data_IF_618250344992
#
_entry.id   IF_618250344992
#
_cell.length_a   1.000
_cell.length_b   1.000
_cell.length_c   1.000
_cell.angle_alpha   90.00
_cell.angle_beta   90.00
_cell.angle_gamma   90.00
#
_symmetry.space_group_name_H-M   'P 1'
#
loop_
_entity.id
_entity.type
_entity.pdbx_description
1 polymer ?
#
# COMPACT_ATOMS: atom_id res chain seq x y z
N UNK A 1 -1.06 -3.38 -5.86
CA UNK A 1 -2.64 -3.30 -5.62
C UNK A 1 -3.20 -4.12 -4.78
N UNK A 2 -3.46 -3.62 -3.93
CA UNK A 2 -4.32 -4.31 -2.85
C UNK A 2 -5.43 -3.55 -2.60
N UNK A 3 -6.57 -4.23 -3.24
CA UNK A 3 -8.16 -3.73 -2.90
C UNK A 3 -8.79 -4.63 -1.50
N UNK A 4 -9.16 -3.63 -0.71
CA UNK A 4 -9.71 -3.72 0.68
C UNK A 4 -11.27 -3.21 0.40
N UNK A 5 -12.04 -4.76 -0.22
CA UNK A 5 -13.24 -4.54 -0.33
C UNK A 5 -14.42 -5.77 0.90
N UNK A 6 -14.97 -5.26 1.60
CA UNK A 6 -16.11 -5.80 2.65
C UNK A 6 -17.28 -6.21 2.00
N UNK A 7 -17.13 -7.62 1.68
CA UNK A 7 -18.09 -8.19 1.01
C UNK A 7 -19.35 -8.30 2.43
N UNK A 8 -20.45 -8.56 1.64
CA UNK A 8 -21.46 -8.28 2.64
C UNK A 8 -21.63 -9.96 3.88
N UNK A 9 -21.05 -11.22 3.17
CA UNK A 9 -21.00 -12.01 3.81
C UNK A 9 -20.15 -12.36 4.88
N UNK A 10 -19.02 -11.34 4.49
CA UNK A 10 -17.74 -11.21 6.12
C UNK A 10 -17.97 -10.19 6.85
N UNK A 11 -18.59 -9.63 6.83
CA UNK A 11 -19.34 -8.37 7.83
C UNK A 11 -19.19 -8.01 9.22
N UNK A 12 -19.68 -9.71 9.69
CA UNK A 12 -19.90 -10.04 10.79
C UNK A 12 -18.87 -10.73 10.99
N UNK A 13 -17.67 -10.90 10.50
CA UNK A 13 -16.37 -11.64 10.85
C UNK A 13 -15.41 -10.41 11.59
N UNK A 14 -16.27 -9.15 10.91
CA UNK A 14 -14.80 -7.73 11.38
C UNK A 14 -14.73 -7.96 12.22
N UNK A 15 -13.89 -7.12 12.63
CA UNK A 15 -12.97 -6.93 13.99
C UNK A 15 -14.00 -5.74 14.30
N UNK A 16 -14.29 -4.90 13.60
CA UNK A 16 -15.22 -3.34 13.83
C UNK A 16 -16.41 -4.05 13.48
N UNK A 17 -17.49 -2.61 14.26
CA UNK A 17 -18.87 -2.96 14.21
C UNK A 17 -19.30 -2.73 12.55
N UNK A 18 -20.34 -3.46 12.18
CA UNK A 18 -20.43 -3.87 10.60
C UNK A 18 -20.71 -2.35 9.91
N UNK A 19 -22.10 -1.14 10.74
CA UNK A 19 -21.86 0.12 9.95
C UNK A 19 -20.56 0.74 9.79
N UNK A 20 -19.54 0.51 10.43
CA UNK A 20 -18.23 0.79 10.03
C UNK A 20 -17.46 0.47 8.67
N UNK A 21 -17.54 -0.81 8.90
CA UNK A 21 -17.46 -1.69 7.65
C UNK A 21 -17.79 -1.78 6.34
N UNK A 22 -19.65 -2.08 6.57
CA UNK A 22 -20.20 -2.54 5.64
C UNK A 22 -20.38 -1.72 4.26
N UNK A 23 -20.07 -1.68 3.29
CA UNK A 23 -20.07 -1.41 1.74
C UNK A 23 -18.71 -0.72 1.54
N UNK A 24 -17.72 -0.96 2.52
CA UNK A 24 -16.37 -1.02 2.16
C UNK A 24 -15.38 -1.04 1.15
N UNK A 25 -15.07 -0.02 0.11
CA UNK A 25 -14.26 -0.34 -0.78
C UNK A 25 -12.85 0.50 -0.86
N UNK A 26 -11.81 0.40 -0.49
CA UNK A 26 -10.77 1.03 -0.88
C UNK A 26 -9.66 -0.22 -1.65
N UNK A 27 -9.02 1.19 -2.50
CA UNK A 27 -7.72 0.77 -3.46
C UNK A 27 -6.72 1.18 -2.69
N UNK A 28 -5.73 0.38 -2.15
CA UNK A 28 -4.64 0.75 -1.61
C UNK A 28 -3.11 0.38 -3.09
N UNK A 29 -2.63 1.04 -3.39
CA UNK A 29 -1.82 1.44 -4.17
C UNK A 29 -0.22 1.43 -3.77
N UNK A 30 0.17 0.39 -3.23
CA UNK A 30 1.85 0.00 -2.51
C UNK A 30 2.43 0.41 -3.28
N UNK A 31 3.80 1.05 -3.39
CA UNK A 31 5.03 0.81 -4.51
C UNK A 31 5.97 0.20 -3.91
N UNK A 32 6.54 -0.76 -5.13
CA UNK A 32 6.72 -2.54 -4.80
C UNK A 32 8.23 -2.57 -5.14
N UNK A 33 9.00 -1.44 -5.47
CA UNK A 33 10.57 -1.55 -5.94
C UNK A 33 11.45 -0.86 -5.70
N UNK A 34 11.18 0.08 -4.38
CA UNK A 34 12.38 0.73 -3.10
C UNK A 34 11.84 0.40 -2.53
N UNK A 35 12.62 2.03 -1.62
CA UNK A 35 12.07 1.71 -0.37
C UNK A 35 12.95 1.00 0.59
N UNK A 36 12.87 0.45 1.80
CA UNK A 36 13.51 -0.05 2.76
C UNK A 36 14.25 -1.42 2.47
N UNK A 37 13.00 -1.95 1.80
CA UNK A 37 13.19 -3.35 1.34
C UNK A 37 14.28 -3.74 0.61
N UNK A 38 14.81 -2.79 -0.65
CA UNK A 38 15.53 -2.94 -1.63
C UNK A 38 17.11 -1.96 -1.42
N UNK A 39 16.68 -0.70 -0.40
CA UNK A 39 17.66 0.39 0.05
C UNK A 39 19.29 -0.28 0.04
N UNK A 40 20.14 0.49 -0.13
CA UNK A 40 21.74 0.07 0.59
C UNK A 40 22.61 1.04 1.13
N UNK A 41 23.07 1.03 2.01
CA UNK A 41 23.52 -0.30 3.24
C UNK A 41 22.09 -0.56 3.96
N UNK A 42 22.11 -2.21 3.60
CA UNK A 42 21.56 -2.70 4.80
C UNK A 42 22.14 -4.14 5.13
N UNK A 43 22.84 -3.54 6.74
CA UNK A 43 23.70 -4.49 7.26
C UNK A 43 23.42 -4.70 8.69
N UNK A 44 23.89 -5.91 9.96
CA UNK A 44 24.55 -5.33 10.62
C UNK A 44 25.83 -5.30 11.12
N UNK A 45 26.22 -4.52 11.56
CA UNK A 45 27.96 -4.33 11.66
C UNK A 45 27.88 -4.52 13.47
N UNK A 46 29.09 -5.45 13.38
CA UNK A 46 29.76 -5.77 14.83
C UNK A 46 30.93 -4.29 15.25
N UNK A 47 30.29 -3.82 16.46
CA UNK A 47 30.92 -2.60 17.24
C UNK A 47 32.13 -3.16 17.90
N UNK A 48 32.24 -4.09 18.25
CA UNK A 48 33.11 -4.91 19.34
C UNK A 48 32.32 -4.84 20.83
N UNK A 49 32.84 -5.60 21.69
CA UNK A 49 32.18 -5.70 23.25
C UNK A 49 31.05 -6.33 23.35
N UNK A 50 30.56 -6.88 22.24
CA UNK A 50 29.13 -7.87 22.53
C UNK A 50 27.85 -7.23 21.81
N UNK A 51 28.35 -5.19 21.15
CA UNK A 51 27.35 -4.58 20.44
C UNK A 51 27.34 -4.68 18.84
N UNK A 52 25.95 -4.18 18.49
CA UNK A 52 25.77 -4.31 17.16
C UNK A 52 24.67 -3.10 16.88
N UNK A 53 25.55 -2.62 15.39
CA UNK A 53 24.71 -2.00 14.87
C UNK A 53 23.45 -2.74 13.56
N UNK A 54 22.62 -2.49 13.54
CA UNK A 54 21.54 -2.85 12.53
C UNK A 54 21.48 -1.20 11.70
N UNK A 55 21.74 -1.19 10.17
CA UNK A 55 21.33 -0.61 9.19
C UNK A 55 20.05 -0.87 8.26
N UNK A 56 19.19 -0.15 7.85
CA UNK A 56 18.12 -0.33 6.87
C UNK A 56 17.98 1.30 6.46
N UNK A 57 18.30 1.37 4.94
CA UNK A 57 18.20 2.32 3.78
C UNK A 57 16.78 2.23 3.59
N UNK A 58 16.06 3.41 3.73
CA UNK A 58 15.29 3.89 2.51
C UNK A 58 15.23 4.88 1.63
N UNK A 59 15.79 4.72 0.62
CA UNK A 59 15.26 5.13 -0.99
C UNK A 59 14.35 5.22 -1.67
N UNK A 60 13.75 6.36 -2.69
CA UNK A 60 13.15 6.05 -3.57
C UNK A 60 13.90 7.82 -4.56
N UNK A 61 13.42 7.10 -5.69
CA UNK A 61 13.73 8.59 -7.01
C UNK A 61 12.38 9.03 -7.15
N UNK A 62 12.67 10.18 -7.71
CA UNK A 62 11.50 10.87 -8.46
C UNK A 62 10.62 10.02 -9.37
N UNK A 63 11.59 9.22 -10.45
CA UNK A 63 10.37 8.87 -10.99
C UNK A 63 9.88 7.43 -10.73
N UNK A 64 9.99 6.85 -9.48
CA UNK A 64 9.69 5.76 -8.87
C UNK A 64 8.51 6.61 -8.29
N UNK A 65 8.44 7.46 -7.47
CA UNK A 65 7.18 8.58 -6.92
C UNK A 65 6.11 8.63 -8.14
N UNK A 66 6.97 9.44 -9.00
CA UNK A 66 5.98 9.71 -10.43
C UNK A 66 4.99 8.62 -10.85
N UNK A 67 5.53 7.47 -11.24
CA UNK A 67 5.07 6.07 -11.64
C UNK A 67 3.71 6.04 -10.71
N UNK A 68 3.91 5.64 -9.24
CA UNK A 68 2.77 5.39 -8.53
C UNK A 68 2.06 5.75 -8.54
N UNK A 69 2.17 7.70 -8.48
CA UNK A 69 1.19 8.31 -8.33
C UNK A 69 0.58 8.56 -9.21
N UNK A 70 0.93 8.15 -10.56
CA UNK A 70 0.09 8.48 -11.91
C UNK A 70 -0.97 7.23 -11.91
N UNK A 71 -0.26 6.03 -11.88
CA UNK A 71 -1.48 4.82 -11.28
C UNK A 71 -2.41 5.17 -10.70
N UNK A 72 -2.04 5.77 -9.11
CA UNK A 72 -3.40 6.02 -8.33
C UNK A 72 -3.83 6.86 -8.86
N UNK A 73 -3.77 8.03 -9.71
CA UNK A 73 -4.78 9.43 -9.96
C UNK A 73 -5.14 8.30 -11.00
N UNK A 74 -4.66 7.89 -11.86
CA UNK A 74 -5.33 7.15 -12.84
C UNK A 74 -6.64 6.09 -12.95
N UNK A 75 -6.12 5.35 -11.39
CA UNK A 75 -7.52 4.44 -11.01
C UNK A 75 -8.18 5.27 -9.96
N UNK A 76 -7.93 6.47 -9.54
CA UNK A 76 -9.40 7.32 -8.79
C UNK A 76 -9.91 7.85 -9.68
N UNK A 77 -9.56 7.89 -11.40
CA UNK A 77 -10.35 8.37 -12.50
C UNK A 77 -11.69 7.50 -12.53
N UNK A 78 -11.47 6.20 -12.34
CA UNK A 78 -12.63 5.38 -12.66
C UNK A 78 -13.08 4.56 -11.75
N UNK A 79 -13.33 5.60 -10.08
CA UNK A 79 -13.76 4.83 -8.94
C UNK A 79 -14.37 6.36 -8.45
N UNK A 80 -14.08 6.33 -7.23
CA UNK A 80 -14.47 7.90 -6.30
C UNK A 80 -13.45 9.17 -6.48
N UNK A 81 -12.94 8.98 -7.45
CA UNK A 81 -12.32 10.07 -8.06
C UNK A 81 -11.38 10.92 -6.68
N UNK A 82 -10.76 10.53 -5.86
CA UNK A 82 -10.22 10.67 -4.54
C UNK A 82 -8.97 9.82 -4.45
N UNK A 83 -7.56 10.58 -4.61
CA UNK A 83 -6.31 9.61 -3.84
C UNK A 83 -6.28 10.31 -2.56
N UNK A 84 -5.64 9.56 -1.12
CA UNK A 84 -4.85 9.86 -0.63
C UNK A 84 -3.74 9.42 -0.40
N UNK A 85 -2.52 10.31 -0.16
CA UNK A 85 -1.16 10.09 -0.21
C UNK A 85 -0.81 9.87 1.22
N UNK A 86 -0.26 9.04 1.73
CA UNK A 86 0.41 8.58 3.08
C UNK A 86 1.88 8.20 2.93
N UNK A 87 2.77 8.95 3.53
CA UNK A 87 3.93 8.97 3.76
C UNK A 87 4.49 9.84 5.66
N UNK A 88 5.10 9.60 5.46
CA UNK A 88 6.11 9.67 6.65
C UNK A 88 7.13 11.43 6.96
N UNK A 89 6.53 12.26 6.02
CA UNK A 89 7.37 13.81 5.87
C UNK A 89 8.05 14.43 6.98
N UNK A 90 7.33 14.31 8.29
CA UNK A 90 7.35 14.61 9.64
C UNK A 90 9.04 13.80 10.46
N UNK A 91 9.22 12.81 9.66
CA UNK A 91 10.60 12.58 10.19
C UNK A 91 11.82 11.63 9.17
N UNK A 92 10.95 11.52 7.78
CA UNK A 92 11.86 11.05 7.08
C UNK A 92 11.90 11.79 5.71
N UNK A 93 12.99 11.72 4.85
CA UNK A 93 13.45 12.52 4.01
C UNK A 93 12.99 12.29 3.00
N UNK A 94 12.89 10.73 2.81
CA UNK A 94 11.95 10.27 1.56
C UNK A 94 10.65 10.23 1.65
N UNK A 95 10.36 10.99 2.45
CA UNK A 95 8.60 11.30 2.93
C UNK A 95 8.23 12.60 2.32
N UNK A 96 9.30 13.87 2.35
CA UNK A 96 9.75 14.83 1.76
C UNK A 96 9.61 14.89 0.16
N UNK A 97 10.15 14.06 -0.20
CA UNK A 97 10.24 14.15 -1.68
C UNK A 97 9.14 13.21 -1.59
N UNK A 98 8.59 12.29 -1.68
CA UNK A 98 7.10 11.45 -1.67
C UNK A 98 5.87 12.80 -1.63
N UNK A 99 5.66 13.93 -0.78
CA UNK A 99 5.08 14.50 -0.98
C UNK A 99 5.09 16.05 -1.80
N UNK A 100 6.36 16.22 -1.86
CA UNK A 100 6.81 17.08 -3.19
C UNK A 100 6.53 16.34 -4.37
N UNK A 101 6.92 15.17 -4.81
CA UNK A 101 6.74 14.54 -6.33
C UNK A 101 5.46 14.44 -6.59
N UNK A 102 4.50 13.86 -5.52
CA UNK A 102 3.31 13.92 -5.66
C UNK A 102 2.20 14.69 -5.83
N UNK A 103 2.23 15.93 -4.73
CA UNK A 103 2.06 17.69 -5.92
C UNK A 103 2.39 17.48 -7.07
N UNK A 104 3.49 17.50 -7.32
CA UNK A 104 3.47 17.80 -8.82
C UNK A 104 3.50 17.01 -9.76
N UNK A 105 3.40 15.78 -9.68
CA UNK A 105 2.69 14.85 -11.10
C UNK A 105 1.05 15.51 -10.78
N UNK A 106 0.36 15.61 -9.80
CA UNK A 106 -1.38 15.83 -9.59
C UNK A 106 -1.21 17.14 -10.01
N UNK A 107 -0.35 18.17 -9.47
CA UNK A 107 -1.01 20.01 -10.18
C UNK A 107 -0.32 19.52 -11.72
N UNK A 108 0.35 19.29 -12.04
CA UNK A 108 0.82 18.53 -13.63
C UNK A 108 -0.63 18.68 -14.38
N UNK A 109 -0.92 16.91 -14.19
CA UNK A 109 -1.69 16.15 -15.07
C UNK A 109 -3.40 15.57 -14.06
N UNK A 110 -3.35 15.95 -13.37
CA UNK A 110 -4.55 15.37 -12.53
C UNK A 110 -5.51 16.31 -11.42
N UNK A 111 -5.44 17.47 -11.73
CA UNK A 111 -6.41 18.25 -11.25
C UNK A 111 -7.58 18.52 -10.74
N UNK A 112 -8.20 17.16 -12.13
CA UNK A 112 -9.40 16.64 -11.89
C UNK A 112 -9.70 15.92 -10.48
N UNK A 113 -8.72 15.60 -10.56
CA UNK A 113 -8.86 14.00 -9.48
C UNK A 113 -8.79 15.11 -7.60
N UNK A 114 -9.61 14.54 -6.42
CA UNK A 114 -9.17 15.01 -5.09
C UNK A 114 -7.63 14.55 -4.83
N UNK A 115 -7.04 15.56 -4.25
CA UNK A 115 -5.47 15.10 -3.67
C UNK A 115 -5.88 14.96 -2.18
N UNK A 116 -5.43 14.17 -1.21
CA UNK A 116 -5.07 14.42 0.86
C UNK A 116 -3.58 14.08 0.46
N UNK A 117 -3.12 14.44 1.33
CA UNK A 117 -2.06 14.23 1.99
C UNK A 117 -2.41 13.66 3.76
N UNK A 118 -1.57 12.61 3.94
CA UNK A 118 -2.11 12.35 5.64
C UNK A 118 -0.42 11.16 5.81
N UNK A 119 -0.32 12.04 7.18
CA UNK A 119 0.78 10.98 7.68
C UNK A 119 0.53 9.59 7.85
N UNK A 120 1.46 8.41 7.80
CA UNK A 120 1.07 7.00 7.53
C UNK A 120 0.48 6.62 8.61
N UNK A 121 1.16 7.51 9.90
CA UNK A 121 0.64 6.51 11.79
C UNK A 121 -1.08 7.59 11.57
N UNK A 122 -1.46 8.62 10.96
CA UNK A 122 -2.77 9.46 11.16
C UNK A 122 -3.41 8.04 9.83
N UNK A 123 -3.03 7.66 9.13
CA UNK A 123 -3.28 7.10 8.28
C UNK A 123 -4.15 6.06 8.91
N UNK A 124 -3.10 4.98 9.74
CA UNK A 124 -3.75 3.77 10.21
C UNK A 124 -4.58 4.47 11.01
N UNK A 125 -4.73 5.09 12.20
CA UNK A 125 -5.78 5.28 12.97
C UNK A 125 -7.64 5.63 12.22
N UNK A 126 -7.24 6.55 11.13
CA UNK A 126 -8.33 7.21 9.91
C UNK A 126 -8.74 4.93 9.58
N UNK A 127 -7.94 4.66 9.08
CA UNK A 127 -8.22 3.37 9.00
C UNK A 127 -9.31 2.73 9.79
N UNK A 128 -9.08 2.75 10.62
CA UNK A 128 -9.91 1.87 11.69
C UNK A 128 -11.08 2.49 12.35
N UNK A 129 -10.81 3.82 12.26
CA UNK A 129 -12.16 4.80 12.71
C UNK A 129 -13.04 4.97 12.21
N UNK A 130 -12.36 5.36 10.59
CA UNK A 130 -13.31 5.70 9.88
C UNK A 130 -12.75 5.44 8.19
N UNK A 131 -12.78 4.42 8.20
CA UNK A 131 -12.00 4.03 6.37
C UNK A 131 -13.03 4.46 5.61
N UNK A 132 -14.56 4.72 5.27
CA UNK A 132 -14.93 4.98 4.18
C UNK A 132 -14.56 6.10 3.99
N UNK A 133 -13.68 6.88 4.37
CA UNK A 133 -13.78 8.24 3.52
C UNK A 133 -12.00 7.81 2.61
N UNK A 134 -11.90 6.96 2.52
CA UNK A 134 -10.43 6.43 1.65
C UNK A 134 -11.60 5.74 0.39
N UNK A 135 -11.28 6.08 -0.89
CA UNK A 135 -10.78 5.71 -2.04
C UNK A 135 -9.94 5.10 -2.72
N UNK A 136 -9.02 5.91 -3.15
CA UNK A 136 -7.34 5.32 -3.50
C UNK A 136 -6.29 5.79 -2.28
N UNK A 137 -5.53 4.76 -1.89
CA UNK A 137 -4.51 5.56 -1.25
C UNK A 137 -3.18 5.52 -2.07
N UNK A 138 -2.83 6.32 -1.58
CA UNK A 138 -1.08 5.80 -2.56
C UNK A 138 -0.10 5.56 -1.70
N UNK A 139 0.84 4.87 -0.98
CA UNK A 139 1.92 4.89 -0.36
C UNK A 139 3.31 4.35 -0.51
N UNK A 140 4.34 4.42 0.06
CA UNK A 140 5.30 3.59 -0.03
C UNK A 140 5.59 2.09 0.24
N UNK A 141 6.52 1.29 0.04
CA UNK A 141 6.72 0.04 0.03
C UNK A 141 6.56 -0.38 1.80
N UNK A 142 6.82 0.28 2.62
CA UNK A 142 6.82 -0.29 3.96
C UNK A 142 5.21 0.01 4.43
N UNK A 143 5.38 1.34 4.48
CA UNK A 143 3.97 1.85 4.52
C UNK A 143 2.68 0.79 4.08
N UNK A 144 2.44 0.70 2.68
CA UNK A 144 2.11 -0.55 2.44
C UNK A 144 1.80 -1.28 2.40
N UNK A 145 3.01 -1.91 2.76
CA UNK A 145 2.46 -3.34 3.42
C UNK A 145 1.91 -2.96 4.60
N UNK A 146 2.09 -2.33 5.64
CA UNK A 146 1.22 -2.16 7.03
C UNK A 146 -0.13 -1.89 7.10
N UNK A 147 -0.15 -0.98 5.98
CA UNK A 147 -1.69 0.07 5.97
C UNK A 147 -2.57 -1.09 5.21
N UNK A 148 -2.23 -1.75 4.17
CA UNK A 148 -2.64 -3.15 3.58
C UNK A 148 -3.43 -4.29 4.30
N UNK A 149 -2.35 -4.47 5.44
CA UNK A 149 -2.73 -5.46 6.34
C UNK A 149 -4.02 -5.35 7.53
N UNK A 150 -3.45 -3.77 7.43
CA UNK A 150 -4.37 -2.94 8.91
C UNK A 150 -6.08 -2.92 7.63
N UNK A 151 -5.91 -3.02 6.53
CA UNK A 151 -7.07 -2.47 5.65
C UNK A 151 -7.82 -3.56 5.44
N UNK A 152 -6.98 -5.28 5.57
CA UNK A 152 -7.63 -6.63 5.46
C UNK A 152 -8.12 -7.02 6.67
N UNK A 153 -7.74 -6.75 7.78
CA UNK A 153 -8.30 -6.88 9.21
C UNK A 153 -9.90 -6.44 9.39
N UNK A 154 -9.73 -5.07 8.84
CA UNK A 154 -11.33 -4.55 8.32
C UNK A 154 -12.53 -5.01 7.74
N UNK A 155 -11.61 -5.74 6.74
CA UNK A 155 -13.26 -6.66 5.88
C UNK A 155 -13.29 -7.97 6.33
N UNK A 156 -12.62 -8.74 7.54
CA UNK A 156 -13.12 -9.91 8.52
C UNK A 156 -12.03 -11.01 7.42
N UNK A 157 -11.54 -10.81 6.88
CA UNK A 157 -10.15 -11.97 6.27
C UNK A 157 -9.36 -11.55 5.34
N UNK A 158 -7.90 -11.90 5.60
CA UNK A 158 -6.97 -11.40 4.79
C UNK A 158 -7.00 -12.32 3.53
N UNK A 159 -7.19 -13.47 3.90
CA UNK A 159 -7.27 -14.76 2.81
C UNK A 159 -8.03 -14.41 1.76
N UNK A 160 -8.98 -13.11 1.69
CA UNK A 160 -9.67 -12.75 0.43
C UNK A 160 -9.90 -11.73 -0.12
N UNK A 161 -8.51 -11.21 0.41
CA UNK A 161 -7.76 -10.32 -0.57
C UNK A 161 -7.04 -10.23 -1.37
N UNK A 162 -7.24 -9.91 -2.89
CA UNK A 162 -6.23 -10.14 -3.94
C UNK A 162 -5.10 -9.16 -3.42
N UNK A 163 -4.07 -10.01 -3.94
CA UNK A 163 -2.93 -8.81 -4.32
C UNK A 163 -2.78 -9.06 -6.34
N UNK A 164 -2.22 -7.84 -6.81
CA UNK A 164 -2.05 -7.61 -7.89
C UNK A 164 -0.26 -6.81 -7.89
N UNK A 165 0.02 -7.22 -8.47
CA UNK A 165 1.97 -6.49 -9.57
C UNK A 165 1.76 -5.95 -10.40
N UNK A 166 2.06 -5.06 -10.84
CA UNK A 166 1.40 -4.98 -12.68
C UNK A 166 2.79 -4.22 -12.93
N UNK A 167 3.34 -4.97 -14.08
CA UNK A 167 4.48 -4.44 -14.92
C UNK A 167 3.64 -2.65 -15.66
N UNK A 168 4.62 -2.39 -16.35
CA UNK A 168 4.70 -1.09 -17.16
C UNK A 168 3.78 -2.22 -18.25
N UNK A 169 2.93 -1.01 -19.27
CA UNK A 169 2.68 -1.49 -20.07
C UNK A 169 3.80 -1.87 -21.50
N UNK A 170 3.57 -3.21 -21.93
CA UNK A 170 4.47 -2.73 -23.33
C UNK A 170 3.91 -1.83 -24.11
N UNK A 171 5.05 -1.30 -24.82
CA UNK A 171 4.55 -0.10 -26.26
C UNK A 171 3.92 -0.27 -27.38
N UNK A 172 3.83 -1.66 -27.71
CA UNK A 172 3.24 -2.23 -29.07
C UNK A 172 2.30 -2.56 -28.83
N UNK A 173 1.92 -3.60 -27.51
CA UNK A 173 0.80 -4.21 -27.60
C UNK A 173 0.08 -3.81 -26.49
N UNK A 174 0.11 -2.68 -25.80
CA UNK A 174 -0.24 -2.32 -24.22
C UNK A 174 -0.99 -3.65 -23.58
N UNK A 175 0.07 -4.72 -23.58
CA UNK A 175 -0.69 -5.47 -22.56
C UNK A 175 0.93 -5.75 -21.62
N UNK A 176 0.24 -5.94 -20.40
CA UNK A 176 0.56 -5.73 -19.04
C UNK A 176 1.44 -7.18 -18.27
N UNK A 177 2.65 -7.05 -18.07
CA UNK A 177 3.13 -8.50 -17.60
C UNK A 177 2.19 -7.99 -15.74
N UNK A 178 2.00 -9.51 -15.35
CA UNK A 178 0.98 -9.48 -14.06
C UNK A 178 1.34 -10.57 -13.42
N UNK A 179 1.28 -9.93 -12.04
CA UNK A 179 1.39 -11.23 -11.46
C UNK A 179 -0.19 -11.08 -9.96
N UNK A 180 -0.82 -12.14 -9.71
CA UNK A 180 -2.26 -11.74 -8.66
C UNK A 180 -2.05 -13.14 -7.64
N UNK A 181 -1.63 -13.43 -6.77
CA UNK A 181 -1.88 -14.13 -5.68
C UNK A 181 -2.90 -13.26 -4.52
N UNK A 182 -3.63 -14.10 -3.83
CA UNK A 182 -3.79 -13.49 -2.23
C UNK A 182 -3.17 -13.14 -1.68
N UNK A 183 -3.44 -12.68 -0.72
CA UNK A 183 -2.47 -12.06 0.48
C UNK A 183 -2.03 -13.00 1.28
N UNK A 184 -1.21 -13.74 1.73
CA UNK A 184 -1.33 -14.82 2.78
C UNK A 184 0.55 -14.51 3.45
N UNK A 185 0.49 -15.32 4.73
CA UNK A 185 1.78 -15.78 5.26
C UNK A 185 2.17 -17.13 4.44
N UNK A 186 3.60 -17.50 5.09
CA UNK A 186 4.09 -18.67 5.02
C UNK A 186 3.08 -20.14 5.64
N UNK A 187 2.29 -19.85 6.33
CA UNK A 187 2.00 -20.88 7.16
C UNK A 187 2.38 -21.79 7.28
N UNK A 188 3.60 -22.12 7.81
CA UNK A 188 4.50 -22.93 8.20
C UNK A 188 3.65 -24.45 9.14
N UNK A 189 2.54 -24.13 10.02
CA UNK A 189 2.11 -24.88 10.33
C UNK A 189 0.83 -26.06 9.67
N UNK A 190 0.72 -25.45 8.43
CA UNK A 190 0.06 -26.31 6.95
C UNK A 190 0.90 -26.85 6.03
N UNK A 191 2.22 -26.77 6.33
CA UNK A 191 3.14 -26.55 4.75
C UNK A 191 3.00 -28.13 4.65
N UNK A 192 2.87 -28.67 3.91
CA UNK A 192 3.23 -30.49 3.62
C UNK A 192 1.91 -31.14 3.38
N UNK A 193 0.91 -30.25 4.44
CA UNK A 193 -0.34 -31.25 4.17
C UNK A 193 -1.88 -31.18 3.21
N UNK A 194 -1.49 -30.10 2.11
CA UNK A 194 -2.03 -30.56 1.45
C UNK A 194 -3.57 -29.84 1.18
N UNK A 195 -3.52 -28.87 2.25
CA UNK A 195 -4.89 -28.71 2.95
C UNK A 195 -5.28 -27.12 2.73
N UNK A 196 -4.30 -26.75 1.65
CA UNK A 196 -4.63 -24.95 1.72
C UNK A 196 -5.40 -24.87 0.50
N UNK A 197 -6.35 -24.01 0.34
CA UNK A 197 -7.35 -23.26 -0.53
C UNK A 197 -7.01 -22.29 -1.19
N UNK A 198 -6.41 -21.70 -1.87
CA UNK A 198 -5.91 -20.80 -2.20
C UNK A 198 -7.04 -19.93 -2.89
#
# INVERSE_FOLDING_TARGET
LRPAICYPALAASSSLKPEVVEGLDILIVRELTGGVYFGSPKEIIDLGNGQKRGIDTQVYDTYEIERIASVAFDLARTRGNRVCSMEKRNVMKSGVLWNEVVTATHAANYKDVQLEHMLADAGGMQLVRWPKQFDVIVTDNLFGDMLSDVAAMLTGSLGMLPSASLGAPDAKTGKRKARYEPVRGSAPDIAGKGIANP
#
